data_IF_921678107601
#
_entry.id   IF_921678107601
#
_cell.length_a   1.000
_cell.length_b   1.000
_cell.length_c   1.000
_cell.angle_alpha   90.00
_cell.angle_beta   90.00
_cell.angle_gamma   90.00
#
_symmetry.space_group_name_H-M   'P 1'
#
loop_
_entity.id
_entity.type
_entity.pdbx_description
1 polymer ?
#
# COMPACT_ATOMS: atom_id res chain seq x y z
N UNK A 1 12.10 -87.57 -1.59
CA UNK A 1 11.25 -86.90 -1.16
C UNK A 1 11.30 -85.44 -0.98
N UNK A 2 11.47 -84.58 -1.93
CA UNK A 2 11.90 -82.63 -2.19
C UNK A 2 10.66 -81.74 -2.19
N UNK A 3 10.19 -81.84 -0.64
CA UNK A 3 9.04 -80.74 -1.18
C UNK A 3 9.85 -79.13 -1.81
N UNK A 4 9.03 -78.52 -2.24
CA UNK A 4 9.26 -77.09 -3.48
C UNK A 4 8.67 -76.49 -2.24
N UNK A 5 8.81 -75.30 -1.64
CA UNK A 5 7.91 -74.67 -1.15
C UNK A 5 8.01 -73.03 -2.46
N UNK A 6 7.06 -72.71 -2.83
CA UNK A 6 6.81 -71.43 -3.22
C UNK A 6 7.14 -70.01 -3.27
N UNK A 7 7.70 -69.29 -4.17
CA UNK A 7 8.38 -67.80 -3.92
C UNK A 7 7.51 -66.93 -3.67
N UNK A 8 7.43 -66.37 -3.11
CA UNK A 8 6.61 -64.84 -2.62
C UNK A 8 7.22 -63.55 -3.58
N UNK A 9 6.76 -63.42 -4.58
CA UNK A 9 6.63 -62.22 -5.34
C UNK A 9 6.23 -61.13 -4.56
N UNK A 10 7.89 -60.43 -4.36
CA UNK A 10 7.09 -59.07 -3.85
C UNK A 10 6.65 -57.95 -4.70
N UNK A 11 5.47 -57.31 -4.24
CA UNK A 11 4.80 -56.38 -5.09
C UNK A 11 4.58 -55.36 -3.55
N UNK A 12 5.68 -54.63 -3.29
CA UNK A 12 5.65 -53.06 -2.40
C UNK A 12 6.61 -52.54 -2.31
N UNK A 13 6.90 -51.86 -4.05
CA UNK A 13 7.71 -51.00 -3.83
C UNK A 13 7.04 -49.90 -4.85
N UNK A 14 6.01 -49.74 -5.52
CA UNK A 14 5.78 -48.68 -6.46
C UNK A 14 4.67 -47.77 -6.84
N UNK A 15 4.35 -48.15 -5.52
CA UNK A 15 2.54 -47.35 -4.89
C UNK A 15 3.03 -46.09 -3.89
N UNK A 16 3.97 -46.06 -2.92
CA UNK A 16 4.82 -45.72 -1.95
C UNK A 16 5.46 -44.47 -2.52
N UNK A 17 6.30 -44.77 -3.89
CA UNK A 17 7.13 -43.82 -4.57
C UNK A 17 6.05 -42.80 -5.60
N UNK A 18 5.00 -43.04 -5.73
CA UNK A 18 3.65 -42.90 -7.00
C UNK A 18 3.41 -41.45 -5.96
N UNK A 19 2.82 -42.19 -4.94
CA UNK A 19 2.18 -41.19 -3.26
C UNK A 19 3.20 -39.82 -3.22
N UNK A 20 4.56 -39.99 -2.67
CA UNK A 20 5.35 -39.31 -2.76
C UNK A 20 5.54 -38.26 -3.63
N UNK A 21 5.73 -38.64 -4.48
CA UNK A 21 6.08 -37.93 -5.98
C UNK A 21 4.67 -36.65 -6.11
N UNK A 22 3.74 -37.22 -5.72
CA UNK A 22 2.15 -36.98 -5.84
C UNK A 22 2.08 -35.83 -4.46
N UNK A 23 2.09 -35.88 -3.74
CA UNK A 23 2.49 -35.29 -2.41
C UNK A 23 3.72 -34.09 -2.62
N UNK A 24 5.11 -34.57 -3.39
CA UNK A 24 5.73 -33.23 -3.58
C UNK A 24 5.27 -32.46 -4.14
N UNK A 25 4.47 -32.60 -5.35
CA UNK A 25 3.49 -31.58 -6.41
C UNK A 25 3.08 -30.97 -5.99
N UNK A 26 2.20 -30.89 -4.62
CA UNK A 26 1.59 -30.04 -3.84
C UNK A 26 1.40 -29.20 -2.69
N UNK A 27 2.90 -29.37 -2.81
CA UNK A 27 3.11 -28.24 -2.08
C UNK A 27 3.67 -26.95 -3.17
N UNK A 28 2.68 -26.44 -3.70
CA UNK A 28 1.85 -25.14 -4.23
C UNK A 28 3.38 -24.46 -3.41
N UNK A 29 4.09 -23.99 -4.43
CA UNK A 29 5.19 -22.61 -4.16
C UNK A 29 4.18 -21.55 -3.73
N UNK A 30 4.37 -21.06 -2.16
CA UNK A 30 3.78 -19.81 -1.71
C UNK A 30 4.15 -19.01 -2.68
N UNK A 31 3.08 -18.41 -3.08
CA UNK A 31 3.22 -16.96 -4.23
C UNK A 31 3.59 -15.68 -3.28
N UNK A 32 4.64 -15.51 -3.69
CA UNK A 32 5.15 -13.75 -3.38
C UNK A 32 4.76 -12.89 -4.53
N UNK A 33 4.05 -11.96 -3.39
CA UNK A 33 3.45 -10.80 -4.70
C UNK A 33 4.38 -9.73 -4.49
N UNK A 34 4.80 -9.22 -5.24
CA UNK A 34 5.61 -7.41 -5.24
C UNK A 34 4.86 -6.89 -5.97
N UNK A 35 3.27 -6.15 -5.73
CA UNK A 35 2.74 -4.95 -5.57
C UNK A 35 3.50 -4.15 -6.45
N UNK A 36 4.86 -3.30 -5.69
CA UNK A 36 5.61 -2.28 -5.85
C UNK A 36 6.19 -2.43 -7.24
N UNK A 37 6.57 -3.88 -7.13
CA UNK A 37 7.19 -3.59 -8.80
C UNK A 37 6.36 -4.14 -10.18
N UNK A 38 4.86 -4.66 -9.51
CA UNK A 38 3.85 -4.76 -10.87
C UNK A 38 3.16 -3.30 -11.26
N UNK A 39 3.20 -2.44 -10.33
CA UNK A 39 3.04 -1.31 -10.47
C UNK A 39 4.03 -0.24 -10.63
N UNK A 40 5.08 -0.63 -11.12
CA UNK A 40 6.28 0.17 -11.47
C UNK A 40 6.34 1.59 -11.63
N UNK A 41 5.05 2.04 -12.45
CA UNK A 41 5.10 2.88 -13.15
C UNK A 41 4.33 3.68 -12.14
N UNK A 42 3.40 3.43 -11.05
CA UNK A 42 2.97 3.95 -10.52
C UNK A 42 3.47 4.32 -8.91
N UNK A 43 4.59 3.48 -8.92
CA UNK A 43 5.50 3.70 -7.25
C UNK A 43 6.94 4.08 -7.56
N UNK A 44 7.71 3.97 -8.68
CA UNK A 44 8.86 4.53 -9.30
C UNK A 44 9.00 5.64 -10.00
N UNK A 45 8.43 6.30 -10.15
CA UNK A 45 8.40 7.98 -11.25
C UNK A 45 9.97 8.35 -11.06
N UNK A 46 10.15 9.23 -12.35
CA UNK A 46 11.49 9.65 -12.61
C UNK A 46 11.59 11.27 -11.57
N UNK A 47 12.71 11.61 -10.14
CA UNK A 47 13.19 12.46 -10.12
C UNK A 47 13.37 13.97 -11.39
N UNK A 48 13.63 13.65 -12.16
CA UNK A 48 13.99 14.96 -13.10
C UNK A 48 13.15 15.15 -13.87
N UNK A 49 11.51 14.44 -13.87
CA UNK A 49 10.99 14.67 -15.26
C UNK A 49 9.40 14.50 -14.11
N UNK A 50 8.39 15.72 -14.71
CA UNK A 50 7.53 15.29 -14.31
C UNK A 50 6.79 13.90 -15.30
N UNK A 51 5.60 12.93 -14.75
CA UNK A 51 5.15 12.11 -15.72
C UNK A 51 4.09 12.26 -15.54
N UNK A 52 3.08 11.65 -16.75
CA UNK A 52 1.37 12.03 -16.89
C UNK A 52 1.24 9.70 -16.52
N UNK A 53 0.68 9.80 -15.75
CA UNK A 53 -0.12 8.11 -15.08
C UNK A 53 -1.46 8.35 -15.27
N UNK A 54 -2.23 7.14 -15.58
CA UNK A 54 -3.30 6.89 -15.13
C UNK A 54 -3.44 5.57 -14.06
N UNK A 55 -4.12 6.42 -13.32
CA UNK A 55 -4.35 5.66 -11.71
C UNK A 55 -5.63 5.09 -11.85
N UNK A 56 -5.10 3.21 -11.80
CA UNK A 56 -6.79 2.65 -11.79
C UNK A 56 -7.14 2.76 -10.49
N UNK A 57 -8.46 1.77 -10.44
CA UNK A 57 -8.98 1.63 -9.37
C UNK A 57 -8.52 0.67 -7.97
N UNK A 58 -7.76 1.25 -6.92
CA UNK A 58 -7.02 0.65 -5.80
C UNK A 58 -8.08 0.05 -4.85
N UNK A 59 -7.95 -1.16 -4.26
CA UNK A 59 -8.61 -1.41 -3.04
C UNK A 59 -7.00 -0.62 -1.63
N UNK A 60 -7.86 -0.20 -0.98
CA UNK A 60 -6.92 0.48 -0.09
C UNK A 60 -7.96 0.55 1.63
N UNK A 61 -7.05 0.30 2.42
CA UNK A 61 -7.11 0.85 3.68
C UNK A 61 -6.89 2.22 4.04
N UNK A 62 -8.03 2.78 4.32
CA UNK A 62 -8.14 4.03 4.94
C UNK A 62 -8.64 4.48 6.08
N UNK A 63 -8.03 5.71 6.93
CA UNK A 63 -8.28 6.57 7.97
C UNK A 63 -8.55 8.20 7.58
N UNK A 64 -9.79 8.41 7.77
CA UNK A 64 -10.03 10.29 7.43
C UNK A 64 -9.82 10.76 8.50
N UNK A 65 -8.91 12.00 8.48
CA UNK A 65 -8.50 13.08 9.80
C UNK A 65 -8.79 14.21 9.55
N UNK A 66 -8.41 14.85 10.17
CA UNK A 66 -7.55 16.58 9.74
C UNK A 66 -6.50 16.78 11.33
N UNK A 67 -5.70 17.67 10.60
CA UNK A 67 -4.37 18.36 11.06
C UNK A 67 -5.37 19.21 12.46
N UNK A 68 -4.57 18.67 13.97
CA UNK A 68 -5.24 19.65 14.58
C UNK A 68 -4.73 20.96 14.70
N UNK A 69 -5.27 21.74 15.63
CA UNK A 69 -4.63 23.49 15.71
C UNK A 69 -3.42 23.25 16.49
N UNK A 70 -2.35 24.38 15.87
CA UNK A 70 -0.69 24.35 15.72
C UNK A 70 -0.56 23.34 15.74
N UNK A 71 -0.59 21.87 15.17
CA UNK A 71 0.21 20.66 14.72
C UNK A 71 0.42 21.14 13.39
N UNK A 72 1.70 20.59 12.94
CA UNK A 72 2.29 20.12 11.66
C UNK A 72 1.90 18.92 11.01
N UNK A 73 1.60 18.10 10.26
CA UNK A 73 1.16 16.84 9.51
C UNK A 73 2.46 15.30 10.87
N UNK A 74 3.26 15.91 10.96
CA UNK A 74 4.45 15.44 11.51
C UNK A 74 4.26 15.02 13.09
N UNK A 75 3.71 15.96 13.80
CA UNK A 75 3.51 16.26 14.77
C UNK A 75 2.01 15.80 15.31
N UNK A 76 1.38 15.46 14.27
CA UNK A 76 -0.15 15.68 14.82
C UNK A 76 -0.72 14.11 15.30
N UNK A 77 -1.26 14.05 16.47
CA UNK A 77 -1.48 12.80 17.07
C UNK A 77 -2.49 11.93 16.71
N UNK A 78 -3.94 12.73 15.86
CA UNK A 78 -4.59 11.66 14.82
C UNK A 78 -3.79 11.17 13.81
N UNK A 79 -2.97 11.87 13.07
CA UNK A 79 -2.35 11.48 12.05
C UNK A 79 -1.20 10.35 12.58
N UNK A 80 -0.78 10.55 13.62
CA UNK A 80 0.60 8.92 14.01
C UNK A 80 -0.79 7.91 14.75
N UNK A 81 -1.74 8.15 14.78
CA UNK A 81 -2.85 7.02 15.30
C UNK A 81 -2.91 6.49 14.32
N UNK A 82 -3.20 7.40 12.83
CA UNK A 82 -4.34 6.37 11.97
C UNK A 82 -2.58 5.64 11.25
N UNK A 83 -1.73 6.15 11.08
CA UNK A 83 -0.15 5.62 10.71
C UNK A 83 -0.37 4.09 11.12
N UNK A 84 -0.37 4.27 12.69
CA UNK A 84 -0.14 3.00 13.38
C UNK A 84 -1.44 1.71 13.06
N UNK A 85 -2.58 2.41 13.51
CA UNK A 85 -3.72 1.51 12.65
C UNK A 85 -3.67 0.67 11.59
N UNK A 86 -3.40 1.55 10.61
CA UNK A 86 -2.97 1.83 8.81
C UNK A 86 -2.32 0.45 8.89
N UNK A 87 -1.11 0.62 9.29
CA UNK A 87 -0.04 -0.44 9.46
C UNK A 87 -0.13 -1.72 10.37
N UNK A 88 -1.08 -1.94 11.35
CA UNK A 88 -1.46 -2.43 12.09
C UNK A 88 -2.54 -3.41 11.67
N UNK A 89 -3.48 -2.82 10.93
CA UNK A 89 -4.22 -3.87 9.96
C UNK A 89 -3.49 -4.48 8.76
N UNK A 90 -2.62 -3.82 7.84
CA UNK A 90 -2.01 -3.95 6.75
C UNK A 90 -1.17 -5.68 6.67
N UNK A 91 -0.57 -5.67 8.22
CA UNK A 91 0.71 -6.66 8.50
C UNK A 91 -0.42 -7.15 9.19
N UNK A 92 -1.51 -7.02 9.50
CA UNK A 92 -2.13 -8.39 10.16
C UNK A 92 -3.17 -9.09 8.75
N UNK A 93 -3.52 -8.56 8.33
CA UNK A 93 -4.10 -8.89 6.65
C UNK A 93 -2.97 -9.86 6.03
N UNK A 94 -1.96 -9.38 5.81
CA UNK A 94 -0.69 -9.90 5.35
C UNK A 94 -0.57 -11.37 5.72
N UNK A 95 -0.46 -11.57 7.34
CA UNK A 95 0.36 -12.26 8.18
C UNK A 95 -1.41 -13.36 7.83
N UNK A 96 -2.50 -13.40 8.19
CA UNK A 96 -3.37 -13.62 7.62
C UNK A 96 -3.46 -14.30 6.32
N UNK A 97 -3.30 -13.58 5.29
CA UNK A 97 -3.27 -14.50 4.11
C UNK A 97 -1.93 -15.40 4.06
N UNK A 98 -1.27 -15.05 4.21
CA UNK A 98 0.28 -15.98 4.60
C UNK A 98 0.55 -17.28 5.02
N UNK A 99 -0.70 -16.91 6.09
CA UNK A 99 -1.14 -18.23 7.12
C UNK A 99 -2.49 -19.08 7.00
N UNK A 100 -2.93 -18.84 5.16
CA UNK A 100 -4.25 -19.45 4.76
C UNK A 100 -3.48 -20.90 4.50
N UNK A 101 -4.34 -22.28 4.95
CA UNK A 101 -4.18 -23.34 4.62
C UNK A 101 -4.35 -23.12 2.88
N UNK A 102 -5.46 -22.54 2.15
CA UNK A 102 -5.94 -22.36 0.78
C UNK A 102 -4.77 -21.53 0.20
N UNK A 103 -4.39 -21.34 -0.86
CA UNK A 103 -3.81 -20.75 -1.74
C UNK A 103 -3.16 -19.65 -0.78
N UNK A 104 -1.80 -19.79 0.15
CA UNK A 104 -1.40 -19.03 0.64
C UNK A 104 -0.50 -17.55 -0.05
N UNK A 105 -0.50 -17.14 -0.10
CA UNK A 105 -0.05 -15.18 -0.18
C UNK A 105 0.91 -14.67 0.40
N UNK A 106 1.58 -14.33 0.11
CA UNK A 106 2.73 -13.61 0.56
C UNK A 106 2.86 -12.47 0.19
N UNK A 107 2.89 -11.31 0.62
CA UNK A 107 2.88 -10.12 -0.10
C UNK A 107 3.95 -8.95 0.36
N UNK A 108 4.01 -7.92 0.05
CA UNK A 108 4.78 -6.58 0.68
C UNK A 108 3.91 -6.04 1.23
N UNK A 109 3.98 -5.08 2.38
CA UNK A 109 3.25 -4.07 2.95
C UNK A 109 3.67 -3.06 1.90
N UNK A 110 2.01 -2.71 1.52
CA UNK A 110 2.81 -1.12 0.58
C UNK A 110 3.08 0.32 1.51
N UNK A 111 3.81 1.15 0.60
CA UNK A 111 4.25 2.19 1.54
C UNK A 111 2.70 3.14 1.98
N UNK A 112 3.13 4.11 3.17
CA UNK A 112 1.71 4.74 3.23
C UNK A 112 1.61 5.95 2.19
N UNK A 113 0.31 5.81 2.22
CA UNK A 113 0.41 7.59 1.53
C UNK A 113 -0.79 8.25 2.06
N UNK A 114 -1.21 9.30 1.67
CA UNK A 114 -1.68 10.52 1.88
C UNK A 114 -2.48 11.29 0.70
N UNK A 115 -3.59 11.55 1.09
CA UNK A 115 -4.41 12.58 0.65
C UNK A 115 -3.96 14.06 1.94
N UNK A 116 -4.31 15.17 0.74
CA UNK A 116 -4.19 16.40 1.66
C UNK A 116 -4.51 17.61 0.92
N UNK A 117 -6.14 17.98 1.62
CA UNK A 117 -7.07 19.06 0.95
C UNK A 117 -6.80 20.20 2.25
N UNK A 118 -7.10 21.23 1.86
CA UNK A 118 -7.48 22.65 2.35
C UNK A 118 -9.23 22.30 2.84
N UNK A 119 -9.65 22.25 4.72
CA UNK A 119 -11.06 22.15 4.88
C UNK A 119 -11.86 23.59 4.51
N UNK A 120 -11.19 24.55 4.29
CA UNK A 120 -11.42 25.57 3.60
C UNK A 120 -10.97 26.65 2.76
N UNK A 121 -11.14 27.09 1.49
CA UNK A 121 -10.52 27.80 0.98
C UNK A 121 -9.27 27.28 -0.54
N UNK A 122 -8.41 27.60 -0.12
CA UNK A 122 -7.42 26.89 -1.18
C UNK A 122 -6.25 26.30 -0.40
N UNK A 123 -5.95 25.37 -0.79
CA UNK A 123 -4.70 24.05 -0.80
C UNK A 123 -3.18 24.22 -0.79
N UNK A 124 -3.12 25.10 0.53
CA UNK A 124 -1.48 25.90 0.66
C UNK A 124 -1.00 24.92 1.26
N UNK A 125 0.40 24.69 1.17
CA UNK A 125 1.45 23.23 1.24
C UNK A 125 2.75 23.99 2.65
N UNK A 126 2.38 25.33 2.44
CA UNK A 126 2.63 26.01 3.24
C UNK A 126 2.11 26.52 4.56
N UNK A 127 1.15 26.29 4.73
CA UNK A 127 -0.22 26.35 5.84
C UNK A 127 -0.93 25.35 6.02
N UNK A 128 -0.38 24.59 7.45
CA UNK A 128 -0.26 22.83 7.16
C UNK A 128 -2.16 23.13 8.38
N UNK A 129 -2.47 24.30 9.20
CA UNK A 129 -3.42 24.50 10.28
C UNK A 129 -4.69 24.19 9.60
N UNK A 130 -5.16 24.23 8.50
CA UNK A 130 -6.36 23.59 7.77
C UNK A 130 -6.79 22.36 7.65
N UNK A 131 -5.79 21.24 7.41
CA UNK A 131 -5.88 20.76 6.37
C UNK A 131 -6.47 19.36 6.60
N UNK A 132 -7.30 18.75 6.32
CA UNK A 132 -7.89 17.36 5.65
C UNK A 132 -7.12 16.45 5.24
N UNK A 133 -7.23 14.88 5.81
CA UNK A 133 -6.28 14.16 5.23
C UNK A 133 -7.14 12.88 5.14
N UNK A 134 -6.42 11.82 4.22
CA UNK A 134 -7.14 10.42 4.06
C UNK A 134 -5.77 9.65 4.30
N UNK A 135 -5.16 9.08 5.04
CA UNK A 135 -4.04 8.35 5.40
C UNK A 135 -4.74 7.24 5.12
N UNK A 136 -3.73 6.23 3.83
CA UNK A 136 -4.31 4.91 3.52
C UNK A 136 -2.67 4.05 3.22
N UNK A 137 -3.60 2.69 2.59
CA UNK A 137 -1.92 1.83 2.50
C UNK A 137 -2.99 0.98 1.70
N UNK A 138 -2.20 0.73 0.34
CA UNK A 138 -3.07 -0.47 -0.46
C UNK A 138 -2.87 -1.93 -0.06
N UNK A 139 -4.01 -2.56 -0.97
CA UNK A 139 -3.94 -3.73 -0.36
C UNK A 139 -3.92 -4.38 -1.47
N UNK A 140 -3.72 -5.77 -1.40
CA UNK A 140 -3.69 -6.55 -2.88
C UNK A 140 -5.06 -6.66 -2.95
N UNK A 141 -5.63 -7.05 -4.74
CA UNK A 141 -7.17 -7.57 -4.68
C UNK A 141 -7.55 -9.11 -3.84
N UNK A 142 -6.69 -9.92 -4.24
CA UNK A 142 -7.32 -11.03 -3.20
C UNK A 142 -7.45 -10.75 -1.97
N UNK A 143 -7.47 -9.23 -0.80
CA UNK A 143 -8.26 -9.08 0.07
C UNK A 143 -9.68 -8.64 0.17
N UNK A 144 -10.28 -9.21 0.55
CA UNK A 144 -11.94 -8.82 0.63
C UNK A 144 -12.26 -8.35 1.60
N UNK A 145 -13.74 -7.92 1.96
CA UNK A 145 -14.28 -7.29 2.96
C UNK A 145 -14.13 -7.94 4.25
N UNK A 146 -14.89 -9.50 3.99
CA UNK A 146 -14.65 -9.88 5.15
C UNK A 146 -12.97 -10.55 5.94
N UNK A 147 -12.35 -10.21 5.30
CA UNK A 147 -11.02 -10.46 5.73
C UNK A 147 -10.29 -9.30 6.42
N UNK A 148 -10.93 -7.98 6.00
CA UNK A 148 -10.42 -7.04 6.78
C UNK A 148 -11.29 -6.94 7.64
N UNK A 149 -12.51 -7.26 7.70
CA UNK A 149 -13.71 -7.18 9.27
C UNK A 149 -12.89 -8.27 10.51
N UNK A 150 -12.59 -9.18 9.67
CA UNK A 150 -11.59 -10.46 10.52
C UNK A 150 -10.63 -9.86 11.30
N UNK A 151 -9.89 -9.27 10.28
CA UNK A 151 -8.32 -8.84 10.63
C UNK A 151 -8.42 -7.49 11.40
N UNK A 152 -9.48 -6.71 11.68
CA UNK A 152 -10.27 -5.44 12.04
C UNK A 152 -10.19 -6.24 13.60
N UNK A 153 -11.30 -6.99 13.81
CA UNK A 153 -11.61 -7.63 15.00
C UNK A 153 -10.59 -8.47 15.83
N UNK A 154 -9.74 -9.24 15.44
CA UNK A 154 -7.89 -9.48 15.82
C UNK A 154 -7.35 -8.27 16.50
N UNK A 155 -7.01 -7.30 15.33
CA UNK A 155 -6.28 -5.98 15.84
C UNK A 155 -7.34 -5.11 16.87
N UNK A 156 -8.74 -4.88 17.19
CA UNK A 156 -9.34 -4.13 18.31
C UNK A 156 -9.00 -5.01 19.60
N UNK A 157 -9.02 -6.59 19.76
CA UNK A 157 -8.72 -7.23 20.85
C UNK A 157 -7.24 -7.10 20.91
N UNK A 158 -6.03 -7.23 20.38
CA UNK A 158 -4.70 -7.60 20.50
C UNK A 158 -4.29 -5.64 20.88
N UNK A 159 -4.66 -4.59 20.38
CA UNK A 159 -4.50 -3.13 20.82
C UNK A 159 -5.35 -2.47 20.44
N UNK A 160 -6.65 -1.93 21.34
CA UNK A 160 -7.68 -1.32 21.10
C UNK A 160 -7.42 0.35 20.67
N UNK A 161 -7.70 1.07 20.03
CA UNK A 161 -7.32 2.73 19.30
C UNK A 161 -8.74 2.70 18.86
N UNK A 162 -8.78 4.32 19.25
CA UNK A 162 -9.97 5.12 18.61
C UNK A 162 -9.59 4.78 17.11
N UNK A 163 -8.38 5.08 16.94
CA UNK A 163 -8.50 5.02 15.28
C UNK A 163 -8.48 3.92 13.97
N UNK A 164 -9.27 2.58 15.12
CA UNK A 164 -9.12 1.73 14.49
C UNK A 164 -11.11 1.33 14.13
N UNK A 165 -11.89 2.57 14.87
CA UNK A 165 -13.43 2.62 14.37
C UNK A 165 -13.41 3.80 13.43
N UNK A 166 -12.39 4.64 13.15
CA UNK A 166 -12.09 5.69 11.46
C UNK A 166 -11.38 4.45 10.29
N UNK A 167 -11.26 3.51 10.69
CA UNK A 167 -11.03 2.44 9.97
C UNK A 167 -11.53 2.23 8.37
N UNK A 168 -11.70 2.02 7.64
CA UNK A 168 -12.40 1.78 6.53
C UNK A 168 -12.03 0.87 5.55
N UNK A 169 -11.98 0.02 4.83
CA UNK A 169 -12.11 -0.46 3.23
C UNK A 169 -12.57 -0.36 2.22
N UNK A 170 -12.04 0.16 0.92
CA UNK A 170 -13.00 0.12 0.05
C UNK A 170 -11.54 0.61 -1.28
N UNK A 171 -12.61 0.71 -2.24
CA UNK A 171 -12.17 1.19 -3.87
C UNK A 171 -11.58 2.62 -3.69
N UNK A 172 -10.59 3.58 -4.30
CA UNK A 172 -10.29 4.70 -4.73
C UNK A 172 -9.53 4.81 -5.93
N UNK A 173 -10.35 5.58 -6.52
CA UNK A 173 -9.98 5.88 -8.63
C UNK A 173 -9.59 7.23 -8.33
N UNK A 174 -8.04 7.31 -8.76
CA UNK A 174 -7.71 8.99 -8.50
C UNK A 174 -7.55 9.22 -10.27
N UNK A 175 -7.34 8.01 -10.97
CA UNK A 175 -7.78 8.44 -12.62
C UNK A 175 -6.16 9.34 -13.31
N UNK A 176 -6.09 10.10 -13.92
CA UNK A 176 -5.58 10.69 -14.71
C UNK A 176 -5.02 11.55 -13.88
N UNK A 177 -3.28 11.60 -13.40
CA UNK A 177 -2.87 12.54 -12.51
C UNK A 177 -1.56 12.48 -12.98
N UNK A 178 -0.69 13.85 -12.72
CA UNK A 178 0.75 13.87 -12.74
C UNK A 178 1.50 12.67 -11.46
N UNK A 179 2.85 13.14 -11.88
CA UNK A 179 3.50 12.55 -10.34
C UNK A 179 4.89 12.79 -11.03
N UNK A 180 5.73 13.25 -10.01
CA UNK A 180 7.48 12.88 -9.66
C UNK A 180 7.80 12.55 -8.78
N UNK A 181 9.03 11.84 -8.66
CA UNK A 181 10.07 11.64 -7.09
C UNK A 181 10.41 13.00 -6.65
N UNK A 182 10.08 13.57 -5.36
CA UNK A 182 10.94 14.34 -4.85
C UNK A 182 12.01 13.67 -3.56
N UNK A 183 12.98 14.08 -3.87
CA UNK A 183 13.96 13.81 -2.84
C UNK A 183 14.40 14.78 -1.57
N UNK A 184 14.18 14.64 -0.48
CA UNK A 184 14.81 15.80 0.42
C UNK A 184 13.87 15.65 1.53
N UNK A 185 13.91 16.39 2.21
CA UNK A 185 13.45 16.54 3.36
C UNK A 185 11.91 17.57 2.85
N UNK A 186 10.74 17.08 3.94
CA UNK A 186 9.65 17.62 3.47
C UNK A 186 9.36 19.23 3.07
N UNK A 187 10.13 19.81 3.93
CA UNK A 187 10.52 21.38 3.89
C UNK A 187 11.07 21.87 2.37
N UNK A 188 11.21 20.86 1.37
CA UNK A 188 11.76 21.38 0.16
C UNK A 188 10.62 20.80 -0.99
N UNK A 189 9.85 20.10 -0.62
CA UNK A 189 9.18 20.08 -1.50
C UNK A 189 8.20 20.80 -2.21
N UNK A 190 8.24 22.31 -1.72
CA UNK A 190 7.86 23.70 -2.56
C UNK A 190 8.20 23.81 -3.94
N UNK A 191 9.45 23.37 -3.93
CA UNK A 191 10.35 23.57 -5.55
C UNK A 191 9.64 22.40 -6.23
N UNK A 192 9.26 20.98 -5.67
CA UNK A 192 9.05 20.30 -6.83
C UNK A 192 8.24 20.08 -6.89
N UNK A 193 6.89 20.90 -5.97
CA UNK A 193 5.26 21.52 -6.90
C UNK A 193 5.17 22.57 -7.50
N UNK A 194 6.58 23.35 -7.48
CA UNK A 194 6.44 25.06 -8.37
C UNK A 194 7.20 24.00 -9.70
N UNK A 195 7.51 23.15 -9.56
CA UNK A 195 7.99 22.28 -11.28
C UNK A 195 6.66 21.19 -11.68
N UNK A 196 5.84 20.68 -11.10
CA UNK A 196 4.36 20.12 -11.85
C UNK A 196 3.53 21.36 -12.21
N UNK A 197 3.54 22.40 -11.25
CA UNK A 197 2.77 23.35 -11.81
C UNK A 197 3.26 23.90 -12.78
N UNK A 198 4.33 24.31 -13.19
CA UNK A 198 5.09 24.62 -14.38
C UNK A 198 4.68 23.81 -15.80
N UNK A 199 4.65 22.43 -15.35
CA UNK A 199 4.38 21.09 -16.66
C UNK A 199 2.83 21.33 -16.90
N UNK A 200 1.92 21.37 -16.12
CA UNK A 200 0.99 21.31 -15.66
C UNK A 200 0.42 22.57 -16.75
N UNK A 201 1.22 23.80 -17.00
CA UNK A 201 0.82 25.18 -17.25
C UNK A 201 1.32 24.97 -18.63
N UNK A 202 2.30 24.47 -19.50
CA UNK A 202 2.91 24.14 -20.25
C UNK A 202 2.27 22.65 -21.02
N UNK A 203 1.53 22.36 -20.57
CA UNK A 203 0.81 20.79 -21.62
C UNK A 203 -0.70 21.02 -21.02
N UNK A 204 -1.21 22.17 -21.09
CA UNK A 204 -2.51 22.95 -20.68
C UNK A 204 -3.45 21.61 -20.15
N UNK A 205 -2.94 21.80 -18.84
CA UNK A 205 -3.15 20.73 -17.75
C UNK A 205 -4.12 21.78 -16.55
N UNK A 206 -5.18 21.19 -16.19
CA UNK A 206 -5.49 21.74 -14.70
C UNK A 206 -5.45 21.06 -13.45
N UNK A 207 -5.01 21.34 -12.84
CA UNK A 207 -5.02 20.20 -11.51
C UNK A 207 -6.48 20.67 -10.83
N UNK A 208 -6.69 19.00 -10.47
CA UNK A 208 -8.14 18.52 -9.53
C UNK A 208 -7.55 18.02 -8.62
N UNK A 209 -8.85 17.90 -7.85
CA UNK A 209 -8.74 16.69 -6.85
C UNK A 209 -7.98 17.15 -5.45
N UNK A 210 -7.45 16.01 -4.81
CA UNK A 210 -6.35 16.66 -4.01
C UNK A 210 -4.83 16.57 -3.96
N UNK A 211 -4.08 16.82 -3.34
CA UNK A 211 -2.90 16.70 -3.25
C UNK A 211 -2.52 15.43 -2.59
N UNK A 212 -1.79 14.54 -3.30
CA UNK A 212 -0.95 13.06 -2.85
C UNK A 212 0.25 12.43 -2.92
N UNK A 213 0.72 12.37 -1.70
CA UNK A 213 2.17 12.17 -1.14
C UNK A 213 2.16 10.67 -0.80
N UNK A 214 3.00 9.81 -1.61
CA UNK A 214 3.23 8.57 -1.58
C UNK A 214 5.08 8.49 -0.47
N UNK A 215 4.97 7.97 0.63
CA UNK A 215 6.08 8.18 1.48
C UNK A 215 7.16 6.72 1.36
N UNK A 216 7.80 6.61 0.77
CA UNK A 216 8.86 5.53 -0.09
C UNK A 216 9.96 5.23 1.29
N UNK A 217 9.77 5.97 2.27
CA UNK A 217 11.54 6.12 3.57
C UNK A 217 10.40 6.38 4.57
N UNK A 218 11.09 5.84 5.93
CA UNK A 218 10.54 6.26 7.29
C UNK A 218 11.67 7.27 7.72
N UNK A 219 10.92 8.63 8.06
CA UNK A 219 12.02 9.51 8.40
C UNK A 219 12.31 9.80 9.58
N UNK A 220 12.29 8.63 10.62
CA UNK A 220 12.47 8.17 11.91
C UNK A 220 13.94 7.29 11.78
N UNK A 221 14.23 6.74 10.65
CA UNK A 221 15.03 5.74 10.16
C UNK A 221 16.34 6.00 8.56
N UNK A 222 15.67 7.25 8.08
CA UNK A 222 16.19 7.62 7.22
C UNK A 222 16.56 9.35 7.07
N UNK A 223 18.33 9.73 6.81
CA UNK A 223 18.55 10.59 6.75
C UNK A 223 17.92 11.64 6.00
N UNK A 224 17.33 12.75 6.00
CA UNK A 224 16.21 13.78 5.48
C UNK A 224 16.52 13.92 4.14
N UNK A 225 17.92 13.88 4.08
CA UNK A 225 18.15 14.39 2.07
C UNK A 225 18.17 12.89 1.61
N UNK A 226 18.00 11.58 2.20
CA UNK A 226 17.73 10.77 1.56
C UNK A 226 16.23 10.01 1.90
N UNK A 227 15.29 11.38 1.90
CA UNK A 227 13.96 10.76 2.57
C UNK A 227 13.56 10.67 0.56
N UNK A 228 12.25 10.34 0.48
CA UNK A 228 11.56 9.91 -1.14
C UNK A 228 10.12 9.90 -1.05
N UNK A 229 9.97 10.89 -1.53
CA UNK A 229 8.37 10.87 -1.25
C UNK A 229 8.01 11.09 -2.94
N UNK A 230 6.84 10.21 -3.16
CA UNK A 230 6.36 10.58 -4.64
C UNK A 230 5.43 11.56 -4.28
N UNK A 231 4.66 13.06 -4.95
CA UNK A 231 4.30 13.89 -5.40
C UNK A 231 3.17 13.32 -6.16
N UNK A 232 1.68 13.35 -6.36
CA UNK A 232 1.19 12.90 -7.60
C UNK A 232 0.01 14.07 -7.33
N UNK A 233 -0.36 14.22 -7.95
CA UNK A 233 -2.03 15.26 -8.53
C UNK A 233 -2.99 14.75 -9.74
N UNK A 234 -3.90 15.05 -9.38
CA UNK A 234 -4.71 14.34 -9.85
C UNK A 234 -4.95 15.67 -11.65
N UNK A 235 -4.86 15.16 -12.54
CA UNK A 235 -5.47 16.80 -13.67
C UNK A 235 -6.30 16.42 -14.64
N UNK A 236 -6.79 17.81 -15.44
CA UNK A 236 -7.83 17.31 -16.60
C UNK A 236 -7.28 18.55 -17.19
N UNK A 237 -7.99 18.08 -18.63
CA UNK A 237 -6.97 18.95 -19.97
C UNK A 237 -7.96 20.64 -19.72
N UNK A 238 -6.70 20.97 -19.44
CA UNK A 238 -7.74 22.95 -19.56
C UNK A 238 -8.48 23.14 -20.80
N UNK A 239 -10.02 23.70 -20.63
CA UNK A 239 -10.61 23.85 -21.84
C UNK A 239 -10.65 25.09 -22.61
#
# INVERSE_FOLDING_TARGET
MQKILPEEVGVHGAASTALAVLLKGVLSSMERLDLRRQLKHLYQPSAKMVEVVDVPELKLAMVDGAIEPDCAPGSSPAFQQAIEALYGISFTLKFDSKARSEAPIDYTVMPLEALWWALDGQFDISHPGNWGWTAMIMQPDHITDSMFDEALDKLRKKRPSPALDRLRFGVFHEGLSMQIMHIGPYGDEPATLARMEEFARQNSYMLCGKHHEIYLGDPRRSAPEKLRTILRHPIQASR
#
